data_IF_210893055327
#
_entry.id   IF_210893055327
#
_cell.length_a   1.000
_cell.length_b   1.000
_cell.length_c   1.000
_cell.angle_alpha   90.00
_cell.angle_beta   90.00
_cell.angle_gamma   90.00
#
_symmetry.space_group_name_H-M   'P 1'
#
loop_
_entity.id
_entity.type
_entity.pdbx_description
1 polymer ?
#
# COMPACT_ATOMS: atom_id res chain seq x y z
N UNK A 1 7.96 12.84 -22.62
CA UNK A 1 8.58 14.32 -22.63
C UNK A 1 9.75 14.45 -23.01
N UNK A 2 10.35 15.35 -23.61
CA UNK A 2 11.64 15.52 -24.56
C UNK A 2 12.22 16.41 -23.46
N UNK A 3 13.52 16.99 -23.28
CA UNK A 3 14.38 17.33 -22.86
C UNK A 3 14.61 18.70 -23.11
N UNK A 4 13.28 19.88 -23.76
CA UNK A 4 13.49 20.62 -24.26
C UNK A 4 12.13 21.72 -23.47
N UNK A 5 12.23 22.89 -24.26
CA UNK A 5 11.72 24.60 -23.02
C UNK A 5 10.01 23.99 -23.10
N UNK A 6 9.84 22.95 -24.81
CA UNK A 6 8.20 23.08 -25.33
C UNK A 6 7.97 22.54 -24.35
N UNK A 7 8.08 21.01 -23.33
CA UNK A 7 7.36 20.44 -22.55
C UNK A 7 7.78 20.94 -21.04
N UNK A 8 8.20 22.09 -21.11
CA UNK A 8 8.12 22.52 -19.08
C UNK A 8 6.91 22.75 -19.01
N UNK A 9 6.10 23.63 -19.57
CA UNK A 9 4.66 23.50 -18.68
C UNK A 9 4.08 22.42 -18.82
N UNK A 10 4.44 21.29 -19.94
CA UNK A 10 3.75 19.80 -19.03
C UNK A 10 4.10 19.04 -18.56
N UNK A 11 5.30 19.60 -17.97
CA UNK A 11 6.56 19.05 -16.62
C UNK A 11 5.95 19.64 -15.16
N UNK A 12 5.82 20.92 -15.09
CA UNK A 12 5.25 21.42 -14.47
C UNK A 12 4.05 21.34 -13.87
N UNK A 13 3.06 20.43 -14.60
CA UNK A 13 1.40 19.97 -14.21
C UNK A 13 1.92 18.27 -13.66
N UNK A 14 2.43 17.94 -14.17
CA UNK A 14 2.80 16.47 -13.73
C UNK A 14 3.64 16.78 -11.99
N UNK A 15 4.71 17.71 -12.77
CA UNK A 15 5.48 17.74 -10.75
C UNK A 15 4.66 18.36 -9.58
N UNK A 16 3.23 18.95 -9.92
CA UNK A 16 2.57 19.16 -9.49
C UNK A 16 1.73 18.71 -8.92
N UNK A 17 1.20 17.72 -10.17
CA UNK A 17 0.51 16.23 -9.73
C UNK A 17 1.34 15.44 -8.37
N UNK A 18 2.11 15.02 -8.40
CA UNK A 18 3.39 14.14 -7.92
C UNK A 18 3.69 14.66 -6.41
N UNK A 19 3.66 16.48 -5.92
CA UNK A 19 3.56 16.97 -4.53
C UNK A 19 1.84 16.55 -4.51
N UNK A 20 1.07 17.41 -5.00
CA UNK A 20 -0.41 16.92 -4.85
C UNK A 20 -0.44 15.54 -3.71
N UNK A 21 0.06 14.21 -4.77
CA UNK A 21 -0.30 13.39 -4.60
C UNK A 21 0.14 12.81 -2.95
N UNK A 22 1.59 13.13 -2.73
CA UNK A 22 2.48 13.14 -1.82
C UNK A 22 1.93 13.75 -0.94
N UNK A 23 1.36 14.95 -0.73
CA UNK A 23 0.61 15.74 0.07
C UNK A 23 -0.79 15.31 0.69
N UNK A 24 -1.32 14.97 0.25
CA UNK A 24 -2.92 13.90 0.00
C UNK A 24 -2.48 12.83 1.27
N UNK A 25 -1.64 11.86 0.52
CA UNK A 25 -0.69 10.82 0.98
C UNK A 25 -0.58 11.09 2.69
N UNK A 26 0.24 12.03 3.00
CA UNK A 26 0.76 12.86 4.59
C UNK A 26 -0.59 13.16 4.97
N UNK A 27 -1.44 14.01 4.58
CA UNK A 27 -2.50 14.72 5.07
C UNK A 27 -3.61 13.05 5.55
N UNK A 28 -3.75 12.32 4.51
CA UNK A 28 -4.39 11.39 5.20
C UNK A 28 -3.60 10.08 6.53
N UNK A 29 -2.53 10.98 6.85
CA UNK A 29 -2.34 9.81 8.04
C UNK A 29 -2.72 10.61 9.61
N UNK A 30 -3.11 11.85 8.95
CA UNK A 30 -4.00 12.73 10.06
C UNK A 30 -5.37 12.42 10.29
N UNK A 31 -5.48 10.70 11.15
CA UNK A 31 -6.71 10.31 10.92
C UNK A 31 -7.53 10.59 12.81
N UNK A 32 -8.33 11.84 12.99
CA UNK A 32 -8.85 11.81 14.00
C UNK A 32 -9.85 10.47 14.45
N UNK A 33 -9.38 9.81 13.48
CA UNK A 33 -10.96 8.41 13.74
C UNK A 33 -9.88 6.91 14.56
N UNK A 34 -10.45 6.56 15.80
CA UNK A 34 -10.10 5.88 16.38
C UNK A 34 -9.35 4.91 15.93
N UNK A 35 -7.88 4.16 16.18
CA UNK A 35 -7.01 3.33 15.97
C UNK A 35 -7.91 1.96 14.88
N UNK A 36 -9.21 1.50 16.35
CA UNK A 36 -9.63 0.17 16.45
C UNK A 36 -10.75 0.72 14.90
N UNK A 37 -11.22 1.52 14.66
CA UNK A 37 -12.21 1.71 13.80
C UNK A 37 -11.78 1.49 12.27
N UNK A 38 -10.42 2.11 12.18
CA UNK A 38 -9.87 2.29 11.19
C UNK A 38 -9.33 0.76 10.66
N UNK A 39 -8.40 0.24 11.40
CA UNK A 39 -8.08 -1.21 11.15
C UNK A 39 -9.14 -2.32 11.50
N UNK A 40 -9.95 -2.39 12.01
CA UNK A 40 -11.27 -3.37 12.37
C UNK A 40 -11.47 -4.01 11.00
N UNK A 41 -11.69 -3.03 9.97
CA UNK A 41 -12.46 -3.62 8.88
C UNK A 41 -11.82 -4.04 7.73
N UNK A 42 -10.35 -3.84 7.82
CA UNK A 42 -9.04 -4.91 6.98
C UNK A 42 -8.96 -6.09 7.77
N UNK A 43 -8.68 -5.89 9.10
CA UNK A 43 -8.59 -6.81 9.87
C UNK A 43 -9.49 -8.47 9.89
N UNK A 44 -11.08 -7.92 9.44
CA UNK A 44 -12.03 -8.89 9.24
C UNK A 44 -12.07 -9.55 8.02
N UNK A 45 -12.44 -10.55 7.85
CA UNK A 45 -12.92 -11.49 6.53
C UNK A 45 -13.87 -10.67 5.94
N UNK A 46 -13.63 -10.42 4.61
CA UNK A 46 -14.39 -9.81 4.01
C UNK A 46 -15.45 -10.90 2.82
N UNK A 47 -16.22 -11.13 1.59
CA UNK A 47 -17.14 -11.46 0.79
C UNK A 47 -16.53 -10.36 -0.53
N UNK A 48 -16.32 -10.72 -1.66
CA UNK A 48 -16.22 -9.89 -2.81
C UNK A 48 -16.69 -10.78 -3.47
N UNK A 49 -17.89 -10.27 -4.66
CA UNK A 49 -18.21 -11.34 -5.90
C UNK A 49 -17.64 -12.51 -5.62
N UNK A 50 -18.89 -13.04 -4.39
CA UNK A 50 -19.10 -14.78 -4.39
C UNK A 50 -17.54 -15.35 -3.35
N UNK A 51 -16.39 -14.16 -3.63
CA UNK A 51 -15.29 -15.00 -2.80
C UNK A 51 -15.10 -14.88 -1.68
N UNK A 52 -14.55 -15.27 -1.06
CA UNK A 52 -14.15 -14.66 0.47
C UNK A 52 -12.37 -14.82 0.79
N UNK A 53 -12.10 -13.61 1.51
CA UNK A 53 -10.92 -13.10 1.35
C UNK A 53 -10.66 -13.38 3.15
N UNK A 54 -9.50 -13.75 3.28
CA UNK A 54 -8.79 -13.66 5.03
C UNK A 54 -8.76 -11.96 5.07
N UNK A 55 -8.65 -11.35 6.07
CA UNK A 55 -8.60 -10.57 6.92
C UNK A 55 -6.79 -10.97 6.75
N UNK A 56 -6.67 -8.78 6.91
CA UNK A 56 -4.77 -9.02 6.89
C UNK A 56 -4.29 -9.23 8.72
N UNK A 57 -3.50 -9.79 9.06
CA UNK A 57 -3.03 -9.57 10.19
C UNK A 57 -1.64 -8.76 10.43
N UNK A 58 -1.92 -7.84 10.84
CA UNK A 58 -0.36 -6.65 10.69
C UNK A 58 0.95 -6.65 11.21
N UNK A 59 0.37 -7.93 12.73
CA UNK A 59 1.62 -8.07 13.25
C UNK A 59 2.20 -9.32 12.79
N UNK A 60 2.09 -10.11 11.90
CA UNK A 60 2.53 -11.17 11.02
C UNK A 60 3.53 -10.59 9.86
N UNK A 61 4.70 -11.29 10.18
CA UNK A 61 6.16 -10.51 9.75
C UNK A 61 5.54 -10.40 8.08
N UNK A 62 4.98 -11.38 7.54
CA UNK A 62 4.72 -11.52 6.17
C UNK A 62 3.59 -10.37 5.54
N UNK A 63 2.55 -9.86 6.36
CA UNK A 63 1.49 -8.79 6.44
C UNK A 63 2.41 -7.72 6.46
N UNK A 64 3.07 -7.51 7.55
CA UNK A 64 3.73 -6.36 8.04
C UNK A 64 4.57 -5.88 7.06
N UNK A 65 5.54 -6.56 6.33
CA UNK A 65 6.05 -6.16 5.28
C UNK A 65 5.27 -5.71 4.23
N UNK A 66 4.07 -6.14 3.76
CA UNK A 66 3.60 -5.51 2.71
C UNK A 66 2.93 -4.21 3.18
N UNK A 67 2.77 -4.15 4.47
CA UNK A 67 2.21 -2.37 5.11
C UNK A 67 3.38 -1.66 4.97
N UNK A 68 4.57 -1.97 5.12
CA UNK A 68 5.94 -1.36 5.31
C UNK A 68 6.40 -1.31 3.48
N UNK A 69 5.73 -1.66 2.83
CA UNK A 69 5.95 -1.41 1.44
C UNK A 69 5.09 -0.80 1.32
N UNK A 70 3.35 -0.69 1.39
CA UNK A 70 2.57 0.38 0.84
C UNK A 70 2.92 1.59 1.55
N UNK A 71 3.19 1.97 2.68
CA UNK A 71 2.83 2.46 3.06
C UNK A 71 4.29 3.62 3.14
N UNK A 72 5.28 3.45 2.15
CA UNK A 72 6.47 4.39 0.77
C UNK A 72 5.55 5.17 0.48
N UNK A 73 6.20 6.23 0.47
CA UNK A 73 5.51 7.50 -0.03
C UNK A 73 6.12 7.37 -1.76
N UNK A 74 6.87 6.75 -2.00
CA UNK A 74 7.27 6.07 -3.72
C UNK A 74 6.07 5.65 -4.25
N UNK A 75 5.05 4.68 -3.30
CA UNK A 75 3.89 4.29 -3.53
C UNK A 75 2.52 4.72 -4.26
N UNK A 76 2.52 5.92 -3.16
CA UNK A 76 1.81 7.04 -3.02
C UNK A 76 1.47 8.14 -4.28
N UNK A 77 3.27 8.51 -4.88
CA UNK A 77 2.75 8.96 -5.90
C UNK A 77 2.95 8.23 -7.45
N UNK A 78 3.91 7.04 -7.18
CA UNK A 78 3.75 6.67 -8.74
C UNK A 78 2.71 5.63 -8.45
N UNK A 79 2.25 4.41 -7.56
CA UNK A 79 1.75 3.83 -7.32
C UNK A 79 2.79 2.30 -7.52
N UNK A 80 2.75 0.89 -7.23
CA UNK A 80 3.18 -0.27 -7.91
C UNK A 80 3.13 -1.12 -8.37
N UNK A 81 3.86 -2.03 -9.23
CA UNK A 81 3.37 -3.01 -10.03
C UNK A 81 3.58 -4.40 -9.26
N UNK A 82 2.95 -5.47 -9.70
CA UNK A 82 3.35 -7.00 -9.06
C UNK A 82 4.54 -7.49 -8.34
N UNK A 83 5.38 -7.27 -9.73
CA UNK A 83 6.62 -7.25 -9.78
C UNK A 83 7.67 -6.49 -8.72
N UNK A 84 7.13 -4.94 -8.28
CA UNK A 84 7.48 -4.47 -7.39
C UNK A 84 7.61 -4.56 -6.17
N UNK A 85 6.51 -5.07 -5.38
CA UNK A 85 5.70 -5.81 -4.52
C UNK A 85 6.37 -7.31 -4.30
N UNK A 86 6.50 -8.28 -5.15
CA UNK A 86 7.50 -9.45 -5.29
C UNK A 86 9.19 -9.21 -4.82
N UNK A 87 9.54 -8.11 -5.50
CA UNK A 87 10.87 -8.07 -5.50
C UNK A 87 10.96 -7.83 -3.75
N UNK A 88 10.10 -6.74 -3.28
CA UNK A 88 10.33 -6.51 -1.89
C UNK A 88 9.81 -7.77 -1.08
N UNK A 89 8.59 -8.60 -1.24
CA UNK A 89 8.40 -9.62 0.22
C UNK A 89 9.36 -10.76 -0.45
N UNK A 90 9.68 -11.22 -1.46
CA UNK A 90 10.70 -12.33 -2.17
C UNK A 90 12.10 -12.05 -2.59
N UNK A 91 12.97 -11.55 -1.86
CA UNK A 91 14.06 -11.44 -2.88
C UNK A 91 14.84 -12.34 -3.34
N UNK A 92 15.09 -13.25 -2.87
CA UNK A 92 15.34 -14.63 -3.46
C UNK A 92 14.33 -15.14 -4.76
N UNK A 93 13.01 -14.34 -5.26
CA UNK A 93 12.27 -14.58 -6.33
C UNK A 93 13.46 -14.24 -7.98
N UNK A 94 14.29 -13.20 -7.69
CA UNK A 94 14.96 -12.72 -8.53
C UNK A 94 16.16 -13.59 -8.82
N UNK A 95 16.36 -14.52 -8.48
CA UNK A 95 17.75 -15.15 -8.21
C UNK A 95 16.92 -16.95 -8.78
N UNK A 96 15.57 -16.89 -8.89
CA UNK A 96 15.09 -18.44 -8.77
C UNK A 96 15.28 -18.56 -10.15
N UNK A 97 14.64 -20.06 -10.50
CA UNK A 97 14.12 -20.30 -11.89
C UNK A 97 12.70 -19.80 -11.98
N UNK A 98 12.96 -20.40 -13.13
CA UNK A 98 11.63 -19.94 -14.11
C UNK A 98 10.40 -19.84 -13.37
N UNK A 99 9.80 -21.18 -12.77
CA UNK A 99 8.93 -22.15 -12.30
C UNK A 99 8.76 -21.42 -10.80
N UNK A 100 9.70 -21.15 -10.14
CA UNK A 100 9.70 -20.67 -8.56
C UNK A 100 9.03 -19.35 -8.59
N UNK A 101 9.81 -18.58 -9.77
CA UNK A 101 9.29 -17.05 -10.06
C UNK A 101 7.59 -16.87 -10.52
N UNK A 102 7.17 -17.63 -11.04
CA UNK A 102 5.72 -17.90 -11.56
C UNK A 102 5.24 -17.91 -9.74
N UNK A 103 5.67 -19.07 -9.13
CA UNK A 103 4.66 -19.46 -7.99
C UNK A 103 4.93 -18.44 -7.59
N UNK A 104 5.98 -17.29 -7.27
CA UNK A 104 6.03 -16.10 -6.24
C UNK A 104 5.19 -15.15 -6.76
N UNK A 105 5.18 -15.16 -8.49
CA UNK A 105 4.42 -13.98 -8.95
C UNK A 105 2.77 -14.40 -8.77
N UNK A 106 2.34 -15.16 -8.88
CA UNK A 106 1.22 -16.01 -8.09
C UNK A 106 0.95 -15.60 -6.90
N UNK A 107 1.65 -16.20 -5.85
CA UNK A 107 1.59 -15.80 -4.62
C UNK A 107 0.89 -13.93 -4.10
N UNK A 108 1.96 -13.55 -4.80
CA UNK A 108 1.86 -11.81 -5.12
C UNK A 108 0.52 -11.58 -5.12
N UNK A 109 0.20 -11.97 -6.84
CA UNK A 109 -1.26 -12.04 -7.21
C UNK A 109 -2.30 -11.93 -6.27
N UNK A 110 -2.21 -13.26 -6.03
CA UNK A 110 -3.33 -13.38 -4.94
C UNK A 110 -3.32 -12.12 -3.72
N UNK A 111 -1.87 -11.94 -3.06
CA UNK A 111 -1.82 -10.83 -1.55
C UNK A 111 -2.21 -9.44 -2.32
N UNK A 112 -2.08 -8.92 -3.69
CA UNK A 112 -3.19 -7.91 -4.61
C UNK A 112 -4.45 -8.10 -4.54
N UNK A 113 -4.67 -9.00 -4.57
CA UNK A 113 -6.83 -9.63 -4.71
C UNK A 113 -6.92 -9.50 -3.46
N UNK A 114 -6.52 -10.45 -2.77
CA UNK A 114 -6.73 -9.21 -1.18
C UNK A 114 -6.86 -8.26 -0.41
N UNK A 115 -5.47 -7.18 -0.98
CA UNK A 115 -5.97 -5.74 -0.59
C UNK A 115 -6.98 -5.18 -1.31
N UNK A 116 -7.53 -5.50 -2.58
CA UNK A 116 -8.22 -4.76 -3.23
C UNK A 116 -10.06 -5.39 -2.98
N UNK A 117 -10.15 -6.74 -2.81
CA UNK A 117 -11.05 -6.94 -1.54
C UNK A 117 -11.57 -5.64 -0.64
N UNK A 118 -10.52 -5.82 0.61
CA UNK A 118 -10.56 -5.08 1.40
C UNK A 118 -10.61 -3.46 1.34
N UNK A 119 -9.96 -2.94 -0.49
CA UNK A 119 -10.60 -1.59 -0.44
C UNK A 119 -9.56 -0.50 -0.33
N UNK A 120 -8.21 -1.63 -0.01
CA UNK A 120 -6.47 -0.64 0.73
C UNK A 120 -6.14 -0.05 -0.90
N UNK A 121 -6.10 -1.31 -1.93
CA UNK A 121 -5.61 -0.42 -3.05
C UNK A 121 -6.41 -0.66 -4.24
N UNK A 122 -6.41 -0.06 -5.69
CA UNK A 122 -7.17 0.15 -6.90
C UNK A 122 -6.49 -0.28 -7.93
N UNK A 123 -6.97 -0.67 -8.80
CA UNK A 123 -5.82 -0.80 -10.04
C UNK A 123 -6.45 0.37 -10.96
N UNK A 124 -5.08 0.49 -11.34
CA UNK A 124 -5.08 1.95 -12.45
C UNK A 124 -5.79 1.48 -13.76
N UNK A 125 -6.67 1.40 -14.61
CA UNK A 125 -6.86 1.58 -15.97
C UNK A 125 -6.05 1.85 -16.83
N UNK A 126 -5.74 0.40 -18.07
CA UNK A 126 -4.77 0.51 -18.46
C UNK A 126 -3.26 0.34 -18.22
N UNK A 127 -3.18 0.10 -16.93
CA UNK A 127 -1.94 -0.24 -16.68
C UNK A 127 -2.04 -1.29 -15.38
N UNK A 128 -0.82 -2.27 -15.58
CA UNK A 128 -0.90 -3.53 -14.26
C UNK A 128 0.02 -2.58 -13.53
N UNK A 129 -0.85 -1.24 -12.92
CA UNK A 129 -0.02 -0.06 -11.72
C UNK A 129 -1.66 0.03 -10.53
N UNK A 130 -0.55 -0.57 -9.53
CA UNK A 130 -2.22 -0.37 -8.10
C UNK A 130 -1.11 0.77 -7.37
N UNK A 131 -2.58 1.64 -7.31
CA UNK A 131 -2.65 2.71 -6.16
C UNK A 131 -2.61 2.41 -5.28
N UNK A 132 -2.50 2.72 -3.68
CA UNK A 132 -3.55 3.36 -2.40
C UNK A 132 -4.73 4.19 -2.67
N UNK A 133 -5.66 3.30 -2.16
CA UNK A 133 -7.20 4.56 -1.84
C UNK A 133 -6.92 5.07 -0.60
N UNK A 134 -7.65 6.07 -0.22
CA UNK A 134 -7.82 6.83 1.05
C UNK A 134 -7.70 5.94 2.18
N UNK A 135 -8.49 5.15 2.38
CA UNK A 135 -8.88 3.87 3.15
C UNK A 135 -7.29 3.06 3.44
N UNK A 136 -6.76 2.71 2.23
CA UNK A 136 -5.02 2.03 2.19
C UNK A 136 -4.08 2.66 2.47
N UNK A 137 -4.44 4.38 2.65
CA UNK A 137 -3.20 5.23 3.06
C UNK A 137 -3.62 5.26 4.67
N UNK A 138 -4.23 5.79 4.96
CA UNK A 138 -5.00 5.63 6.22
C UNK A 138 -4.67 4.21 6.97
N UNK A 139 -4.69 3.05 6.66
CA UNK A 139 -4.94 2.43 7.28
C UNK A 139 -3.36 1.20 7.54
N UNK A 140 -2.83 1.70 6.51
CA UNK A 140 -1.10 1.78 6.20
C UNK A 140 -0.43 2.51 7.28
N UNK A 141 -0.65 3.50 7.18
CA UNK A 141 0.04 4.97 7.80
C UNK A 141 -0.18 4.56 9.45
N UNK A 142 -1.72 4.35 9.52
CA UNK A 142 -2.31 4.21 11.31
C UNK A 142 -1.70 2.96 12.03
N UNK A 143 -1.20 2.01 11.33
CA UNK A 143 -0.56 0.81 12.00
C UNK A 143 0.75 0.71 11.49
N UNK A 144 1.83 1.15 10.96
CA UNK A 144 3.04 1.85 11.19
C UNK A 144 3.54 2.76 11.86
N UNK A 145 2.19 3.88 12.19
CA UNK A 145 2.93 4.75 13.56
C UNK A 145 2.56 3.83 14.58
N UNK A 146 1.61 2.93 15.09
CA UNK A 146 1.19 2.25 16.17
C UNK A 146 1.95 1.35 15.90
N UNK A 147 2.82 0.63 15.17
CA UNK A 147 3.94 -0.29 15.49
C UNK A 147 5.61 0.49 15.86
N UNK A 148 5.88 2.10 15.78
CA UNK A 148 6.72 2.29 15.86
C UNK A 148 6.71 3.01 17.20
N UNK A 149 5.70 3.47 17.96
CA UNK A 149 5.57 4.17 19.20
C UNK A 149 5.61 3.12 20.36
N UNK A 150 6.37 3.80 21.28
CA UNK A 150 6.34 2.93 22.51
C UNK A 150 5.31 2.61 23.40
N UNK A 151 4.78 1.47 23.86
CA UNK A 151 3.61 1.51 25.15
C UNK A 151 3.76 2.75 26.18
N UNK A 152 4.72 3.08 26.62
CA UNK A 152 4.87 4.02 27.62
C UNK A 152 4.02 5.42 26.80
N UNK A 153 4.55 5.62 26.13
CA UNK A 153 3.62 6.97 25.10
C UNK A 153 2.28 6.99 24.49
N UNK A 154 2.23 5.52 24.48
CA UNK A 154 0.90 5.44 24.03
C UNK A 154 -0.08 5.64 25.22
N UNK A 155 0.22 4.86 26.59
CA UNK A 155 -0.71 5.17 27.40
C UNK A 155 -0.73 6.29 28.15
N UNK A 156 0.32 7.53 28.02
CA UNK A 156 0.10 9.02 28.53
C UNK A 156 -0.34 9.20 27.50
N UNK A 157 -0.47 9.20 25.91
CA UNK A 157 -1.45 9.96 25.20
C UNK A 157 -3.09 9.29 25.32
N UNK A 158 -3.22 7.79 25.77
CA UNK A 158 -4.95 7.94 26.51
C UNK A 158 -5.03 8.19 27.50
N UNK A 159 -4.56 8.08 28.33
CA UNK A 159 -4.78 8.68 29.84
C UNK A 159 -5.24 10.16 29.77
#
# INVERSE_FOLDING_TARGET
>A
MRKGVSDLHRRCEVSQQCNDRYGDALAAAQVEEKLKEVVSSACNKVVKEGKRYRGLNPWQQDDYQMLMFLSKGENAINGFRNHDLRKWLYRESEQSGKDQQKKYSGRTTRRIKMLRAHGLIRKVPRANRYVLTEKGQKFSCSLMTASALDIKALTEMAA
#
